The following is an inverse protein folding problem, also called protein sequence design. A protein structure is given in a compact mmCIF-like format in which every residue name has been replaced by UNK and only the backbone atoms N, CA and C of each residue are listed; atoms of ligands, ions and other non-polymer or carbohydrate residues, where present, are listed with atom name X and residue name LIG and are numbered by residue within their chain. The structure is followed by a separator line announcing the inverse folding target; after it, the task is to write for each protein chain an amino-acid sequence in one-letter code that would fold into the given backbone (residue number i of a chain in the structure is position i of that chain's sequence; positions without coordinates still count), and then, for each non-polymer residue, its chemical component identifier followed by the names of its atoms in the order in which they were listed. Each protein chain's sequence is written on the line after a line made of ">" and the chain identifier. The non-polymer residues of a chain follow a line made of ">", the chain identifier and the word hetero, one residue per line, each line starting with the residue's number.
data_IF_862564971309
#
_entry.id   IF_862564971309
#
_cell.length_a   1.000
_cell.length_b   1.000
_cell.length_c   1.000
_cell.angle_alpha   90.00
_cell.angle_beta   90.00
_cell.angle_gamma   90.00
#
_symmetry.space_group_name_H-M   'P 1'
#
loop_
_entity.id
_entity.type
_entity.pdbx_description
1 polymer ?
#
# COMPACT_ATOMS: atom_id res chain seq x y z
N UNK A 1 -15.79 -20.49 21.31
CA UNK A 1 -14.16 -20.54 20.57
C UNK A 1 -13.83 -21.99 20.78
N UNK A 2 -13.90 -22.54 19.48
CA UNK A 2 -13.47 -23.92 19.40
C UNK A 2 -11.73 -24.02 20.75
N UNK A 3 -11.71 -24.56 21.43
CA UNK A 3 -10.55 -25.33 21.97
C UNK A 3 -9.87 -25.85 21.36
N UNK A 4 -8.29 -25.75 21.25
CA UNK A 4 -7.27 -26.41 20.87
C UNK A 4 -6.46 -25.99 19.47
N UNK A 5 -4.99 -26.08 19.54
CA UNK A 5 -4.09 -26.25 18.26
C UNK A 5 -3.37 -24.80 18.86
N UNK A 6 -1.96 -24.12 18.47
CA UNK A 6 -1.35 -22.67 18.50
C UNK A 6 -1.98 -22.48 17.52
N UNK A 7 -1.84 -20.98 17.77
CA UNK A 7 -2.34 -20.13 16.83
C UNK A 7 -1.93 -19.74 15.30
N UNK A 8 -2.68 -20.12 14.33
CA UNK A 8 -2.22 -20.26 13.06
C UNK A 8 -2.39 -18.67 12.17
N UNK A 9 -1.73 -17.77 12.14
CA UNK A 9 -2.34 -16.52 11.60
C UNK A 9 -2.45 -16.57 10.34
N UNK A 10 -1.86 -17.69 9.37
CA UNK A 10 -1.93 -17.59 7.89
C UNK A 10 -3.69 -18.29 7.56
N UNK A 11 -3.82 -18.64 8.60
CA UNK A 11 -5.20 -19.53 8.05
C UNK A 11 -6.55 -18.10 8.59
N UNK A 12 -6.13 -16.99 9.22
CA UNK A 12 -7.21 -15.96 10.27
C UNK A 12 -6.68 -14.41 8.94
N UNK A 13 -5.50 -14.03 8.92
CA UNK A 13 -5.23 -13.11 8.79
C UNK A 13 -5.85 -12.44 7.64
N UNK A 14 -5.56 -13.07 6.40
CA UNK A 14 -6.53 -13.17 5.33
C UNK A 14 -8.10 -12.93 4.54
N UNK A 15 -8.42 -13.55 5.60
CA UNK A 15 -10.30 -13.98 6.08
C UNK A 15 -10.51 -12.71 6.74
N UNK A 16 -10.12 -12.14 7.70
CA UNK A 16 -10.44 -11.11 8.52
C UNK A 16 -10.25 -10.02 8.08
N UNK A 17 -8.69 -9.84 6.72
CA UNK A 17 -9.01 -8.51 6.41
C UNK A 17 -9.77 -8.36 5.19
N UNK A 18 -10.16 -9.41 4.84
CA UNK A 18 -11.25 -9.52 3.30
C UNK A 18 -12.67 -8.91 4.11
N UNK A 19 -13.06 -9.29 5.25
CA UNK A 19 -14.18 -8.95 6.06
C UNK A 19 -14.01 -7.32 6.50
N UNK A 20 -13.36 -6.74 6.49
CA UNK A 20 -13.04 -5.03 6.57
C UNK A 20 -12.76 -4.44 5.47
N UNK A 21 -12.70 -5.07 4.21
CA UNK A 21 -12.90 -4.90 2.98
C UNK A 21 -14.00 -4.66 2.40
N UNK A 22 -14.80 -5.49 2.99
CA UNK A 22 -16.25 -5.72 2.41
C UNK A 22 -17.24 -5.33 3.32
N UNK A 23 -16.76 -4.54 4.72
CA UNK A 23 -17.33 -3.87 5.54
C UNK A 23 -17.19 -2.30 4.94
N UNK A 24 -16.83 -1.89 4.08
CA UNK A 24 -16.57 -0.24 3.51
C UNK A 24 -16.12 0.38 5.04
N UNK A 25 -15.82 -0.04 6.01
CA UNK A 25 -15.53 1.03 7.29
C UNK A 25 -13.64 2.00 6.94
N UNK A 26 -13.10 1.10 5.98
CA UNK A 26 -12.14 2.32 5.38
C UNK A 26 -11.77 3.60 5.03
N UNK A 27 -13.20 3.61 4.42
CA UNK A 27 -13.73 4.78 4.00
C UNK A 27 -14.35 5.70 4.69
N UNK A 28 -14.22 7.09 5.58
CA UNK A 28 -15.05 7.37 6.45
C UNK A 28 -16.14 8.05 6.02
N UNK A 29 -16.51 7.75 5.14
CA UNK A 29 -18.32 8.50 4.07
C UNK A 29 -19.00 7.30 4.39
N UNK A 30 -18.48 6.09 4.75
CA UNK A 30 -19.58 4.46 5.21
C UNK A 30 -19.50 4.90 6.92
N UNK A 31 -19.15 5.61 7.41
CA UNK A 31 -19.60 5.23 8.85
C UNK A 31 -20.51 5.81 9.58
N UNK A 32 -20.76 5.27 10.76
CA UNK A 32 -22.23 5.96 11.14
C UNK A 32 -22.48 7.34 11.73
N UNK A 33 -21.53 8.08 12.48
CA UNK A 33 -21.46 9.36 12.64
C UNK A 33 -20.80 9.86 12.08
N UNK A 34 -21.38 10.57 10.99
CA UNK A 34 -21.15 11.52 9.96
C UNK A 34 -20.59 13.32 10.84
N UNK A 35 -20.72 13.14 11.75
CA UNK A 35 -20.75 14.55 12.66
C UNK A 35 -19.31 13.99 13.15
N UNK A 36 -18.70 13.25 13.39
CA UNK A 36 -17.30 13.54 13.76
C UNK A 36 -16.09 14.02 13.42
N UNK A 37 -14.93 14.58 14.27
CA UNK A 37 -14.27 15.81 13.95
C UNK A 37 -13.52 14.74 12.63
N UNK A 38 -13.04 15.26 11.75
CA UNK A 38 -11.69 14.94 10.53
C UNK A 38 -10.28 14.24 11.56
N UNK A 39 -10.13 13.29 11.20
CA UNK A 39 -8.80 12.93 11.37
C UNK A 39 -7.91 11.78 9.83
N UNK A 40 -6.91 12.91 9.82
CA UNK A 40 -6.78 12.43 8.47
C UNK A 40 -5.33 12.31 8.63
N UNK A 41 -4.55 11.19 7.88
CA UNK A 41 -3.24 10.67 7.55
C UNK A 41 -2.82 10.35 5.80
N UNK A 42 -2.05 11.13 5.34
CA UNK A 42 -1.55 10.45 4.26
C UNK A 42 0.04 9.40 4.26
N UNK A 43 -0.35 8.23 3.49
CA UNK A 43 0.43 7.38 3.59
C UNK A 43 2.30 8.72 3.19
N UNK A 44 3.02 8.13 3.51
CA UNK A 44 4.53 8.30 3.08
C UNK A 44 4.39 7.66 1.63
N UNK A 45 4.19 8.32 0.37
CA UNK A 45 4.11 7.02 -0.46
C UNK A 45 5.12 6.16 -0.59
N UNK A 46 5.10 5.23 -0.62
CA UNK A 46 6.44 4.65 -0.90
C UNK A 46 7.12 5.02 -2.53
N UNK A 47 8.48 5.00 -2.75
CA UNK A 47 8.42 4.59 -4.35
C UNK A 47 8.60 3.54 -5.17
N UNK A 48 8.43 3.47 -5.94
CA UNK A 48 7.42 1.62 -7.15
C UNK A 48 9.29 1.48 -7.73
N UNK A 49 10.43 1.35 -6.51
CA UNK A 49 11.41 1.11 -7.15
C UNK A 49 11.90 -0.46 -6.74
N UNK A 50 10.79 -1.20 -6.16
CA UNK A 50 11.12 -2.58 -5.03
C UNK A 50 9.96 -2.80 -4.61
N UNK A 51 10.15 -3.61 -3.85
CA UNK A 51 9.21 -4.33 -2.41
C UNK A 51 9.57 -3.57 -0.84
N UNK A 52 8.52 -3.65 -0.09
CA UNK A 52 8.71 -2.86 0.99
C UNK A 52 9.79 -3.38 1.58
N UNK A 53 10.10 -3.28 2.67
CA UNK A 53 11.06 -3.57 3.81
C UNK A 53 10.48 -3.07 5.47
N UNK A 54 11.10 -3.39 6.40
CA UNK A 54 10.91 -3.36 7.80
C UNK A 54 10.42 -2.15 8.16
N UNK A 55 11.40 -1.07 7.53
CA UNK A 55 10.81 0.49 8.04
C UNK A 55 10.13 0.57 7.51
N UNK A 56 9.64 0.39 6.62
CA UNK A 56 7.97 0.50 5.66
C UNK A 56 6.67 -0.17 6.71
N UNK A 57 7.35 -1.10 7.26
CA UNK A 57 6.12 -1.77 8.02
C UNK A 57 6.28 -1.01 9.50
N UNK A 58 6.83 -0.82 10.13
CA UNK A 58 6.97 -0.02 10.98
C UNK A 58 6.06 1.70 10.62
N UNK A 59 6.59 2.14 10.07
CA UNK A 59 5.79 3.52 9.41
C UNK A 59 4.45 3.27 9.29
N UNK A 60 4.29 2.43 8.23
CA UNK A 60 2.11 1.81 8.35
C UNK A 60 1.80 1.02 9.41
N UNK A 61 2.59 0.79 10.23
CA UNK A 61 1.91 0.34 11.59
C UNK A 61 1.57 0.93 12.51
N UNK A 62 2.47 2.66 12.26
CA UNK A 62 2.07 3.34 13.69
C UNK A 62 0.69 4.18 12.78
N UNK A 63 1.02 4.29 11.67
CA UNK A 63 -0.01 5.45 11.10
C UNK A 63 -1.32 4.63 11.48
N UNK A 64 -1.32 3.30 10.77
CA UNK A 64 -2.52 2.30 11.02
C UNK A 64 -3.05 2.26 12.71
N UNK A 65 -2.36 2.15 13.53
CA UNK A 65 -2.78 2.59 14.51
C UNK A 65 -3.32 3.46 15.38
N UNK A 66 -2.96 4.85 14.50
CA UNK A 66 -3.65 5.71 14.96
C UNK A 66 -4.77 6.33 14.21
N UNK A 67 -5.14 5.25 13.29
CA UNK A 67 -6.15 6.00 11.93
C UNK A 67 -6.89 5.06 12.91
N UNK A 68 -6.84 3.73 13.68
CA UNK A 68 -8.13 2.71 13.96
C UNK A 68 -8.36 3.31 15.64
N UNK A 69 -7.31 4.06 16.01
CA UNK A 69 -7.91 4.51 17.22
C UNK A 69 -8.64 5.73 17.12
N UNK A 70 -8.51 6.70 16.26
CA UNK A 70 -8.91 7.52 16.03
C UNK A 70 -10.78 7.45 15.90
N UNK A 71 -10.74 6.15 14.83
CA UNK A 71 -12.29 5.57 13.78
C UNK A 71 -12.63 4.88 15.32
N UNK A 72 -12.26 4.57 15.96
CA UNK A 72 -12.98 3.76 17.32
C UNK A 72 -13.16 4.93 18.47
N UNK A 73 -12.26 6.13 18.69
CA UNK A 73 -13.18 7.45 19.29
C UNK A 73 -14.16 8.16 18.63
N UNK A 74 -15.21 7.79 17.08
CA UNK A 74 -15.86 8.46 16.40
C UNK A 74 -15.26 9.72 15.58
N UNK A 75 -13.79 9.51 15.26
CA UNK A 75 -13.56 10.80 14.36
C UNK A 75 -13.96 10.09 12.74
N UNK A 76 -13.91 11.06 12.20
CA UNK A 76 -13.66 10.45 10.97
C UNK A 76 -12.30 10.34 10.15
N UNK A 77 -12.22 8.98 10.71
CA UNK A 77 -10.53 8.80 10.48
C UNK A 77 -10.52 8.51 9.05
N UNK A 78 -9.34 9.47 8.21
CA UNK A 78 -9.12 9.23 6.83
C UNK A 78 -7.33 8.62 6.51
N UNK A 79 -7.00 7.51 6.38
CA UNK A 79 -5.97 6.89 5.44
C UNK A 79 -5.87 7.10 4.34
N UNK A 80 -4.93 8.11 3.43
CA UNK A 80 -5.04 8.63 2.55
C UNK A 80 -3.94 7.35 1.38
N UNK A 81 -4.44 6.67 0.42
CA UNK A 81 -3.44 5.75 -0.20
C UNK A 81 -2.64 6.28 -1.16
N UNK A 82 -1.42 6.05 -1.56
CA UNK A 82 -0.88 6.86 -2.50
C UNK A 82 0.84 6.28 -3.07
N UNK A 83 1.15 6.04 -4.40
CA UNK A 83 2.57 5.67 -4.23
C UNK A 83 3.45 6.84 -5.04
N UNK A 84 4.80 6.42 -4.90
CA UNK A 84 5.64 7.88 -5.70
C UNK A 84 6.02 7.26 -7.21
N UNK A 85 6.28 8.17 -7.75
CA UNK A 85 6.96 7.30 -9.04
C UNK A 85 8.42 8.14 -9.52
N UNK A 86 9.01 8.30 -8.04
CA UNK A 86 9.93 8.53 -7.60
C UNK A 86 11.02 8.87 -8.62
N UNK A 87 10.87 9.30 -9.92
CA UNK A 87 11.45 9.87 -11.29
C UNK A 87 12.85 9.25 -11.36
N UNK A 88 14.11 9.71 -10.63
CA UNK A 88 15.69 9.14 -11.47
C UNK A 88 15.66 8.17 -10.07
N UNK A 89 14.99 7.74 -9.46
CA UNK A 89 15.29 6.36 -8.73
C UNK A 89 14.58 5.30 -9.72
N UNK A 90 13.56 5.64 -10.31
CA UNK A 90 12.95 4.48 -11.10
C UNK A 90 13.36 4.24 -12.43
N UNK A 91 13.67 5.35 -12.92
CA UNK A 91 14.88 5.46 -14.19
C UNK A 91 15.69 4.49 -13.63
N UNK A 92 16.53 4.58 -12.96
CA UNK A 92 17.89 4.04 -12.35
C UNK A 92 18.21 2.66 -12.00
N UNK A 93 16.92 1.75 -11.67
CA UNK A 93 16.03 0.41 -11.35
C UNK A 93 15.65 0.12 -12.70
N UNK A 94 15.08 0.67 -13.33
CA UNK A 94 15.02 -0.04 -15.00
C UNK A 94 16.33 0.36 -15.64
N UNK A 95 16.59 1.22 -15.73
CA UNK A 95 18.17 0.64 -16.55
C UNK A 95 18.83 -0.29 -15.83
N UNK A 96 19.28 -0.53 -14.73
CA UNK A 96 19.73 -1.37 -14.47
C UNK A 96 18.83 -2.99 -14.20
N UNK A 97 17.86 -2.93 -14.87
CA UNK A 97 16.93 -3.99 -15.43
C UNK A 97 17.44 -4.78 -16.82
N UNK A 98 17.36 -3.70 -17.66
CA UNK A 98 17.66 -3.28 -18.41
C UNK A 98 19.29 -4.12 -19.53
N UNK A 99 19.73 -4.18 -18.60
CA UNK A 99 21.32 -4.06 -18.69
C UNK A 99 21.32 -5.24 -18.17
N UNK A 100 20.14 -6.27 -16.91
CA UNK A 100 20.65 -7.56 -16.87
C UNK A 100 19.84 -8.53 -18.42
N UNK A 101 19.40 -7.81 -19.01
CA UNK A 101 18.92 -8.32 -20.81
C UNK A 101 19.73 -7.63 -21.47
N UNK A 102 21.22 -7.24 -21.12
CA UNK A 102 21.78 -6.72 -22.06
C UNK A 102 21.93 -5.23 -23.07
N UNK A 103 20.45 -4.50 -22.89
CA UNK A 103 20.06 -3.36 -23.28
C UNK A 103 20.45 -2.26 -22.51
N UNK A 104 20.47 -1.46 -22.90
CA UNK A 104 20.35 0.14 -22.35
C UNK A 104 19.10 0.88 -22.79
N UNK A 105 19.16 2.00 -22.04
CA UNK A 105 17.80 2.84 -22.32
C UNK A 105 17.94 3.81 -23.94
N UNK A 106 19.29 3.53 -24.00
CA UNK A 106 19.85 4.66 -25.85
C UNK A 106 19.01 3.54 -26.63
N UNK A 107 19.50 2.17 -26.61
CA UNK A 107 19.33 1.23 -27.17
C UNK A 107 17.81 0.86 -27.98
N UNK A 108 17.02 1.43 -26.68
CA UNK A 108 15.35 1.33 -27.07
C UNK A 108 14.80 2.95 -27.54
N UNK A 109 15.54 3.66 -27.46
CA UNK A 109 15.38 5.46 -27.36
C UNK A 109 13.41 5.66 -26.21
N UNK A 110 13.53 6.95 -26.71
CA UNK A 110 12.51 7.73 -25.49
C UNK A 110 11.31 6.61 -24.97
N UNK A 111 10.57 6.44 -25.99
CA UNK A 111 9.38 6.15 -26.06
C UNK A 111 9.37 4.27 -25.23
N UNK A 112 9.82 3.88 -26.23
CA UNK A 112 10.30 2.39 -25.67
C UNK A 112 10.43 2.25 -23.98
N UNK A 113 11.33 3.21 -23.84
CA UNK A 113 11.72 3.23 -22.56
C UNK A 113 10.64 3.76 -21.43
N UNK A 114 10.21 4.86 -22.15
CA UNK A 114 8.56 5.10 -21.08
C UNK A 114 7.71 4.06 -21.04
N UNK A 115 7.41 3.48 -21.97
CA UNK A 115 6.94 2.28 -21.40
C UNK A 115 7.42 1.34 -21.03
N UNK A 116 8.57 0.73 -20.74
CA UNK A 116 9.34 0.27 -19.85
C UNK A 116 9.26 0.43 -18.48
N UNK A 117 9.06 2.44 -18.51
CA UNK A 117 8.80 2.56 -16.68
C UNK A 117 7.49 2.51 -16.41
N UNK A 118 6.37 2.26 -17.09
CA UNK A 118 4.81 2.05 -17.01
C UNK A 118 4.81 0.52 -16.35
N UNK A 119 5.36 -0.35 -17.52
CA UNK A 119 5.67 -1.29 -17.23
C UNK A 119 5.91 -1.99 -16.35
N UNK A 120 7.30 -1.00 -15.45
CA UNK A 120 7.53 -1.29 -14.41
C UNK A 120 6.69 -0.31 -13.14
N UNK A 121 6.24 0.67 -13.01
CA UNK A 121 5.40 1.01 -12.47
C UNK A 121 4.23 0.90 -11.84
N UNK A 122 3.18 -0.23 -12.77
CA UNK A 122 2.34 -0.91 -12.79
C UNK A 122 2.71 -2.76 -11.82
N UNK A 123 3.51 -3.30 -12.31
CA UNK A 123 4.08 -4.20 -11.46
C UNK A 123 4.27 -4.19 -10.27
N UNK A 124 5.38 -2.93 -9.56
CA UNK A 124 5.61 -2.50 -8.09
C UNK A 124 4.75 -2.04 -7.73
N UNK A 125 4.08 -1.05 -8.07
CA UNK A 125 2.63 -0.62 -7.71
C UNK A 125 1.60 -1.74 -6.86
N UNK A 126 1.65 -2.93 -7.91
CA UNK A 126 0.96 -3.61 -7.69
C UNK A 126 1.42 -4.73 -6.54
N UNK A 127 2.57 -4.86 -6.54
CA UNK A 127 3.09 -5.52 -5.38
C UNK A 127 3.12 -5.01 -3.69
N UNK A 128 3.54 -3.34 -3.79
CA UNK A 128 3.54 -2.93 -2.70
C UNK A 128 1.99 -2.49 -2.68
N UNK A 129 0.88 -2.89 -2.96
CA UNK A 129 -0.50 -2.72 -2.64
C UNK A 129 -1.04 -3.93 -1.85
N UNK A 130 -0.59 -4.59 -2.43
CA UNK A 130 -0.44 -6.32 -1.98
C UNK A 130 0.12 -6.14 -0.50
N UNK A 131 1.61 -5.90 -0.54
CA UNK A 131 2.24 -6.26 0.70
C UNK A 131 1.44 -5.24 1.95
N UNK A 132 1.13 -3.84 1.53
CA UNK A 132 0.18 -3.00 2.53
C UNK A 132 -1.31 -3.56 3.14
N UNK A 133 -1.86 -4.33 1.90
CA UNK A 133 -2.85 -5.47 2.14
C UNK A 133 -2.62 -6.76 2.87
N UNK A 134 -1.62 -7.05 3.25
CA UNK A 134 -1.07 -8.21 3.93
C UNK A 134 -0.64 -7.71 5.21
N UNK A 135 -0.15 -6.57 5.14
CA UNK A 135 0.38 -5.69 6.56
C UNK A 135 -0.78 -5.51 7.18
N UNK A 136 -2.12 -5.65 6.42
CA UNK A 136 -3.59 -5.35 7.77
C UNK A 136 -3.58 -3.68 7.79
N UNK A 137 -3.20 -3.11 6.32
CA UNK A 137 -3.24 -1.69 6.68
C UNK A 137 -4.45 -1.30 6.14
N UNK A 138 -5.18 -0.28 7.13
CA UNK A 138 -6.40 0.40 7.18
C UNK A 138 -7.00 1.18 6.14
N UNK A 139 -6.09 1.58 4.73
CA UNK A 139 -6.23 2.63 3.97
C UNK A 139 -7.73 2.39 3.32
N UNK A 140 -8.15 3.77 2.70
CA UNK A 140 -9.37 4.10 1.68
C UNK A 140 -8.85 3.51 0.78
N UNK A 141 -8.70 2.45 0.57
CA UNK A 141 -8.54 1.79 -0.61
C UNK A 141 -9.51 2.36 -2.65
N UNK A 142 -10.51 3.41 -1.70
CA UNK A 142 -11.51 3.99 -2.87
C UNK A 142 -11.18 4.82 -3.81
N UNK A 143 -9.80 6.02 -3.20
CA UNK A 143 -9.15 7.14 -3.94
C UNK A 143 -8.03 6.37 -4.28
#
# INVERSE_FOLDING_TARGET
>A
MKESAAYNPKEVESKIYQKWLDSGYFNPDNLPDQNGKSFVIAIAPPNITGSLHMGHALENTISDILIRYHRMKGFRALWIPGTDHAGIATQNVVEKDLKKQGLSRHDLGKEKFLEKIWEWREKYGNIILDQLKSLGCSLDWSR
#
